data_IF_242370253785
#
_entry.id   IF_242370253785
#
_cell.length_a   1.000
_cell.length_b   1.000
_cell.length_c   1.000
_cell.angle_alpha   90.00
_cell.angle_beta   90.00
_cell.angle_gamma   90.00
#
_symmetry.space_group_name_H-M   'P 1'
#
loop_
_entity.id
_entity.type
_entity.pdbx_description
1 polymer ?
#
# COMPACT_ATOMS: atom_id res chain seq x y z
N UNK A 1 -95.98 4.84 -5.42
CA UNK A 1 -94.77 4.64 -6.20
C UNK A 1 -93.54 5.78 -5.80
N UNK A 2 -93.62 6.69 -4.72
CA UNK A 2 -92.77 7.93 -4.19
C UNK A 2 -91.80 7.20 -3.07
N UNK A 3 -92.45 6.25 -2.20
CA UNK A 3 -91.69 5.54 -1.57
C UNK A 3 -90.70 4.38 -1.65
N UNK A 4 -91.09 4.03 -2.72
CA UNK A 4 -90.36 2.63 -3.02
C UNK A 4 -89.11 2.88 -3.93
N UNK A 5 -89.09 4.04 -4.81
CA UNK A 5 -88.27 4.84 -5.07
C UNK A 5 -87.23 5.62 -4.32
N UNK A 6 -88.03 6.28 -3.23
CA UNK A 6 -86.83 6.77 -2.22
C UNK A 6 -86.17 5.55 -1.64
N UNK A 7 -86.23 4.58 -1.36
CA UNK A 7 -85.68 3.24 -0.78
C UNK A 7 -85.13 2.40 -1.52
N UNK A 8 -85.22 2.31 -3.12
CA UNK A 8 -84.08 2.26 -3.65
C UNK A 8 -83.05 2.78 -3.76
N UNK A 9 -82.98 4.58 -4.01
CA UNK A 9 -82.56 5.24 -3.82
C UNK A 9 -81.24 5.55 -2.73
N UNK A 10 -81.94 5.72 -1.25
CA UNK A 10 -80.99 4.91 -0.64
C UNK A 10 -80.22 3.79 -0.34
N UNK A 11 -80.50 2.68 -0.55
CA UNK A 11 -80.11 1.67 -0.54
C UNK A 11 -78.72 1.30 -1.73
N UNK A 12 -79.29 1.84 -2.79
CA UNK A 12 -77.99 2.20 -3.78
C UNK A 12 -77.05 3.10 -2.76
N UNK A 13 -77.64 4.46 -2.70
CA UNK A 13 -76.29 5.74 -1.79
C UNK A 13 -75.56 4.78 -0.44
N UNK A 14 -76.59 4.03 0.12
CA UNK A 14 -75.68 2.83 0.93
C UNK A 14 -74.80 2.14 0.57
N UNK A 15 -75.23 1.40 -0.38
CA UNK A 15 -74.17 0.45 -1.32
C UNK A 15 -72.73 1.19 -2.00
N UNK A 16 -73.46 2.03 -2.68
CA UNK A 16 -71.87 3.08 -3.05
C UNK A 16 -70.93 3.53 -1.78
N UNK A 17 -71.92 3.89 -0.77
CA UNK A 17 -70.50 4.49 0.49
C UNK A 17 -70.27 2.90 1.03
N UNK A 18 -70.16 1.98 1.13
CA UNK A 18 -70.04 0.66 1.25
C UNK A 18 -68.64 0.56 0.40
N UNK A 19 -68.91 0.55 -1.01
CA UNK A 19 -68.35 0.36 -1.92
C UNK A 19 -66.54 1.01 -1.57
N UNK A 20 -67.20 2.02 -1.21
CA UNK A 20 -65.97 3.59 -1.25
C UNK A 20 -64.99 3.38 0.16
N UNK A 21 -65.90 2.90 0.87
CA UNK A 21 -65.05 2.57 2.51
C UNK A 21 -64.11 0.96 2.15
N UNK A 22 -65.38 0.03 1.24
CA UNK A 22 -64.35 -1.20 1.10
C UNK A 22 -63.20 -0.90 0.57
N UNK A 23 -62.71 0.17 -0.89
CA UNK A 23 -61.90 -0.01 -1.55
C UNK A 23 -61.08 1.00 -1.26
N UNK A 24 -61.48 1.84 0.34
CA UNK A 24 -60.07 2.71 0.59
C UNK A 24 -59.20 2.05 1.86
N UNK A 25 -60.03 0.53 2.35
CA UNK A 25 -59.47 0.03 2.76
C UNK A 25 -58.56 -1.14 2.30
N UNK A 26 -58.79 -1.09 1.04
CA UNK A 26 -58.14 -1.99 0.40
C UNK A 26 -56.94 -1.24 0.15
N UNK A 27 -57.15 0.38 -0.80
CA UNK A 27 -55.93 1.08 -0.77
C UNK A 27 -55.06 1.05 0.21
N UNK A 28 -55.18 1.43 1.90
CA UNK A 28 -54.84 1.42 3.04
C UNK A 28 -54.16 -0.02 3.05
N UNK A 29 -54.42 -0.75 3.32
CA UNK A 29 -53.61 -2.54 3.40
C UNK A 29 -52.58 -2.45 2.54
N UNK A 30 -52.74 -2.02 0.83
CA UNK A 30 -51.97 -2.54 0.19
C UNK A 30 -50.76 -1.33 0.29
N UNK A 31 -50.90 -0.06 0.71
CA UNK A 31 -49.90 1.19 1.24
C UNK A 31 -49.15 0.32 2.23
N UNK A 32 -49.81 -0.09 3.36
CA UNK A 32 -49.21 -0.74 4.29
C UNK A 32 -48.02 -1.70 4.20
N UNK A 33 -48.36 -2.22 3.10
CA UNK A 33 -48.14 -3.98 2.54
C UNK A 33 -47.00 -3.34 1.86
N UNK A 34 -46.85 -2.16 0.87
CA UNK A 34 -45.97 -1.98 -0.08
C UNK A 34 -44.82 -1.21 1.25
N UNK A 35 -45.25 -0.37 2.02
CA UNK A 35 -44.72 0.19 3.03
C UNK A 35 -42.66 -1.03 3.73
N UNK A 36 -43.86 -2.18 4.01
CA UNK A 36 -43.21 -3.03 5.05
C UNK A 36 -42.55 -3.47 3.61
N UNK A 37 -42.67 -4.36 2.81
CA UNK A 37 -41.85 -4.63 1.15
C UNK A 37 -40.70 -3.47 0.96
N UNK A 38 -40.96 -2.16 0.97
CA UNK A 38 -39.71 -1.42 0.65
C UNK A 38 -38.68 -1.73 2.42
N UNK A 39 -39.10 -1.87 3.10
CA UNK A 39 -37.92 -2.09 4.37
C UNK A 39 -37.05 -3.37 4.06
N UNK A 40 -38.00 -4.39 3.68
CA UNK A 40 -37.75 -5.84 3.40
C UNK A 40 -36.19 -5.61 1.99
N UNK A 41 -36.41 -5.30 1.00
CA UNK A 41 -35.83 -4.69 -0.02
C UNK A 41 -34.64 -3.79 0.20
N UNK A 42 -34.95 -2.91 1.33
CA UNK A 42 -33.82 -2.30 1.46
C UNK A 42 -32.89 -2.84 2.43
N UNK A 43 -33.47 -4.19 3.22
CA UNK A 43 -32.40 -4.67 3.54
C UNK A 43 -31.28 -5.47 2.85
N UNK A 44 -32.25 -6.03 1.79
CA UNK A 44 -31.79 -7.01 0.86
C UNK A 44 -30.84 -6.45 0.35
N UNK A 45 -30.47 -4.88 -0.61
CA UNK A 45 -30.22 -4.25 -1.13
C UNK A 45 -28.53 -3.79 -0.57
N UNK A 46 -29.11 -3.61 1.27
CA UNK A 46 -27.75 -3.08 1.91
C UNK A 46 -27.19 -4.62 1.71
N UNK A 47 -27.58 -5.51 2.49
CA UNK A 47 -26.65 -6.64 1.95
C UNK A 47 -25.74 -7.02 1.15
N UNK A 48 -26.49 -6.82 -0.11
CA UNK A 48 -25.87 -7.22 -1.79
C UNK A 48 -24.84 -6.18 -1.78
N UNK A 49 -24.94 -4.93 -1.72
CA UNK A 49 -23.89 -3.69 -1.50
C UNK A 49 -23.03 -3.65 -0.64
N UNK A 50 -23.12 -4.18 0.37
CA UNK A 50 -22.12 -4.38 1.18
C UNK A 50 -20.83 -5.74 0.78
N UNK A 51 -21.50 -6.43 0.33
CA UNK A 51 -21.23 -7.91 -0.21
C UNK A 51 -20.21 -7.42 -1.39
N UNK A 52 -20.24 -6.59 -2.09
CA UNK A 52 -19.95 -6.06 -3.52
C UNK A 52 -18.89 -5.20 -2.87
N UNK A 53 -19.05 -4.05 -1.87
CA UNK A 53 -18.07 -3.47 -1.90
C UNK A 53 -16.70 -4.29 -1.02
N UNK A 54 -17.05 -5.18 -0.10
CA UNK A 54 -16.03 -6.54 0.05
C UNK A 54 -15.44 -7.04 -0.98
N UNK A 55 -15.93 -7.78 -1.79
CA UNK A 55 -15.33 -8.32 -2.90
C UNK A 55 -14.57 -7.28 -3.70
N UNK A 56 -14.94 -5.87 -3.33
CA UNK A 56 -14.24 -5.09 -4.49
C UNK A 56 -13.07 -4.75 -3.40
N UNK A 57 -12.74 -4.75 -2.63
CA UNK A 57 -11.38 -4.83 -1.19
C UNK A 57 -10.51 -6.18 -1.76
N UNK A 58 -11.11 -7.43 -2.01
CA UNK A 58 -10.47 -8.45 -2.21
C UNK A 58 -9.51 -8.69 -3.56
N UNK A 59 -10.76 -7.95 -4.30
CA UNK A 59 -10.15 -8.07 -5.67
C UNK A 59 -9.85 -7.39 -6.34
N UNK A 60 -9.05 -6.41 -5.95
CA UNK A 60 -8.21 -4.89 -6.48
C UNK A 60 -9.15 -4.06 -7.32
N UNK A 61 -10.10 -3.90 -7.14
CA UNK A 61 -10.73 -2.97 -7.47
C UNK A 61 -11.20 -1.89 -7.36
N UNK A 62 -10.43 -1.95 -5.88
CA UNK A 62 -9.96 -0.34 -5.72
C UNK A 62 -9.01 0.42 -5.95
N UNK A 63 -8.22 -0.35 -6.93
CA UNK A 63 -7.02 0.13 -7.50
C UNK A 63 -7.36 1.22 -8.35
N UNK A 64 -8.90 1.05 -8.92
CA UNK A 64 -9.13 1.99 -9.90
C UNK A 64 -9.63 3.55 -9.40
N UNK A 65 -9.35 4.51 -9.89
CA UNK A 65 -9.62 5.91 -9.22
C UNK A 65 -11.05 6.06 -9.94
N UNK A 66 -11.72 5.23 -10.94
CA UNK A 66 -13.29 5.94 -11.10
C UNK A 66 -14.11 4.54 -10.04
N UNK A 67 -13.23 3.59 -9.35
CA UNK A 67 -13.72 2.71 -8.73
C UNK A 67 -15.36 3.51 -7.68
N UNK A 68 -15.22 4.58 -7.56
CA UNK A 68 -16.21 5.30 -6.42
C UNK A 68 -17.51 5.80 -7.35
N UNK A 69 -17.14 5.74 -8.44
CA UNK A 69 -18.04 6.72 -9.47
C UNK A 69 -18.77 5.64 -10.08
N UNK A 70 -18.11 4.16 -10.55
CA UNK A 70 -19.04 2.98 -11.08
C UNK A 70 -19.68 2.57 -10.10
N UNK A 71 -18.97 2.24 -8.92
CA UNK A 71 -19.92 1.68 -7.70
C UNK A 71 -20.81 2.41 -7.66
N UNK A 72 -20.99 3.64 -7.59
CA UNK A 72 -22.17 4.45 -7.22
C UNK A 72 -23.10 4.16 -8.12
N UNK A 73 -22.68 4.65 -9.51
CA UNK A 73 -23.56 4.51 -10.43
C UNK A 73 -24.56 3.49 -10.38
N UNK A 74 -23.63 2.25 -10.50
CA UNK A 74 -24.74 0.82 -10.10
C UNK A 74 -25.46 0.86 -9.12
N UNK A 75 -25.12 1.45 -7.92
CA UNK A 75 -25.90 1.69 -6.79
C UNK A 75 -27.30 2.33 -7.01
N UNK A 76 -27.21 3.46 -7.13
CA UNK A 76 -27.88 4.32 -8.15
C UNK A 76 -29.13 3.64 -8.82
N UNK A 77 -28.40 3.24 -10.05
CA UNK A 77 -29.20 2.40 -11.14
C UNK A 77 -30.26 1.24 -10.58
N UNK A 78 -29.61 0.34 -9.68
CA UNK A 78 -29.98 -0.53 -9.24
C UNK A 78 -31.29 0.00 -8.13
N UNK A 79 -30.98 0.87 -7.33
CA UNK A 79 -32.08 1.80 -6.36
C UNK A 79 -33.66 2.15 -7.64
N UNK A 80 -32.97 3.03 -8.27
CA UNK A 80 -34.16 3.44 -9.64
C UNK A 80 -34.90 2.29 -9.78
N UNK A 81 -34.24 0.68 -10.48
CA UNK A 81 -35.13 0.20 -11.05
C UNK A 81 -35.89 -0.79 -9.93
N UNK A 82 -35.23 -0.72 -8.65
CA UNK A 82 -36.57 -0.76 -7.66
C UNK A 82 -37.56 -0.57 -6.77
N UNK A 83 -37.45 0.87 -7.18
CA UNK A 83 -38.15 2.17 -6.87
C UNK A 83 -39.44 2.29 -8.06
N UNK A 84 -39.65 1.77 -8.90
CA UNK A 84 -40.09 1.73 -9.94
C UNK A 84 -41.32 0.74 -9.67
N UNK A 85 -40.83 -0.31 -8.65
CA UNK A 85 -42.03 -1.39 -8.29
C UNK A 85 -43.27 -0.84 -7.32
N UNK A 86 -43.09 0.66 -7.06
CA UNK A 86 -43.92 0.57 -5.73
C UNK A 86 -45.06 1.63 -6.08
N UNK A 87 -45.97 1.84 -6.06
CA UNK A 87 -47.40 2.54 -6.58
C UNK A 87 -47.83 3.17 -5.68
N UNK A 88 -48.34 2.84 -4.64
CA UNK A 88 -48.97 3.87 -3.65
C UNK A 88 -48.07 5.13 -3.42
N UNK A 89 -48.09 6.20 -2.77
CA UNK A 89 -47.60 7.24 -2.78
C UNK A 89 -47.12 7.09 -1.71
N UNK A 90 -47.36 6.18 -0.35
CA UNK A 90 -46.30 5.82 1.10
C UNK A 90 -45.68 4.66 0.45
N UNK A 91 -45.88 4.01 -0.49
CA UNK A 91 -44.39 3.25 -0.72
C UNK A 91 -43.55 3.80 -1.50
N UNK A 92 -44.24 4.80 -2.39
CA UNK A 92 -42.84 5.72 -3.10
C UNK A 92 -42.21 6.59 -2.66
N UNK A 93 -42.97 7.05 -1.24
CA UNK A 93 -42.52 8.14 -0.39
C UNK A 93 -41.48 7.37 0.60
N UNK A 94 -41.72 5.96 1.17
CA UNK A 94 -40.54 5.18 1.80
C UNK A 94 -39.36 5.03 0.91
N UNK A 95 -39.63 4.43 0.01
CA UNK A 95 -38.71 4.33 -0.73
C UNK A 95 -37.25 5.37 -0.96
N UNK A 96 -37.84 6.43 -1.41
CA UNK A 96 -37.12 7.76 -1.57
C UNK A 96 -36.37 8.22 -0.51
N UNK A 97 -36.97 8.10 0.62
CA UNK A 97 -36.18 8.07 2.12
C UNK A 97 -35.30 7.52 1.98
N UNK A 98 -35.79 5.37 1.84
CA UNK A 98 -34.76 4.95 2.24
C UNK A 98 -33.77 4.73 1.38
N UNK A 99 -34.15 4.72 0.04
CA UNK A 99 -32.96 4.85 -0.67
C UNK A 99 -32.05 5.86 -0.74
N UNK A 100 -32.47 7.35 -0.35
CA UNK A 100 -31.49 8.17 -0.43
C UNK A 100 -30.50 7.95 0.51
N UNK A 101 -31.14 7.38 1.92
CA UNK A 101 -30.15 7.31 3.11
C UNK A 101 -29.14 6.40 2.97
N UNK A 102 -29.69 5.71 1.72
CA UNK A 102 -28.78 3.83 1.69
C UNK A 102 -27.51 4.46 0.64
N UNK A 103 -28.25 4.95 -0.46
CA UNK A 103 -27.02 6.10 -1.55
C UNK A 103 -25.94 6.97 -0.81
N UNK A 104 -26.20 7.40 0.31
CA UNK A 104 -25.04 8.28 0.73
C UNK A 104 -24.45 7.66 1.87
N UNK A 105 -25.07 6.47 2.68
CA UNK A 105 -24.15 5.96 3.05
C UNK A 105 -23.18 5.02 2.25
N UNK A 106 -23.74 4.50 1.11
CA UNK A 106 -22.52 3.68 0.18
C UNK A 106 -21.14 5.05 -0.51
N UNK A 107 -21.78 6.13 -0.74
CA UNK A 107 -21.49 6.73 -0.98
C UNK A 107 -20.05 6.87 0.00
N UNK A 108 -19.85 7.37 1.19
CA UNK A 108 -19.16 7.98 2.44
C UNK A 108 -18.26 6.39 2.48
N UNK A 109 -19.05 4.59 2.67
CA UNK A 109 -18.47 3.67 2.65
C UNK A 109 -17.37 3.35 1.36
N UNK A 110 -17.54 3.56 0.12
CA UNK A 110 -16.82 3.40 -1.06
C UNK A 110 -15.60 4.50 -1.20
N UNK A 111 -15.98 5.51 -0.29
CA UNK A 111 -14.98 6.65 -0.66
C UNK A 111 -13.89 6.57 0.48
N UNK A 112 -14.00 6.01 1.80
CA UNK A 112 -12.99 5.81 2.90
C UNK A 112 -12.62 3.55 2.28
N UNK A 113 -13.08 3.26 1.62
CA UNK A 113 -12.44 2.13 1.27
C UNK A 113 -11.44 2.27 0.43
N UNK A 114 -12.22 3.07 -1.05
CA UNK A 114 -10.60 3.68 -1.92
C UNK A 114 -9.64 4.56 -1.28
N UNK A 115 -9.99 5.85 -0.58
CA UNK A 115 -9.00 6.20 0.45
C UNK A 115 -8.06 5.38 1.24
N UNK A 116 -8.59 4.21 2.21
CA UNK A 116 -7.57 3.18 2.81
C UNK A 116 -6.78 2.35 2.11
N UNK A 117 -6.96 2.25 0.83
CA UNK A 117 -6.52 1.41 -0.61
C UNK A 117 -5.39 2.00 -1.07
N UNK A 118 -5.58 3.15 -1.28
CA UNK A 118 -4.84 4.22 -1.74
C UNK A 118 -3.91 4.95 -1.24
N UNK A 119 -3.84 5.24 0.57
CA UNK A 119 -3.30 4.73 1.65
C UNK A 119 -1.45 3.17 1.50
N UNK A 120 -2.93 2.45 1.34
CA UNK A 120 -1.88 1.36 1.78
C UNK A 120 -0.82 0.88 0.24
N UNK A 121 -1.50 1.11 -0.92
CA UNK A 121 -0.58 1.12 -1.77
C UNK A 121 0.30 2.24 -2.40
N UNK A 122 0.21 3.52 -1.48
CA UNK A 122 1.20 4.54 -1.20
C UNK A 122 2.49 4.26 -0.29
N UNK A 123 2.07 3.64 0.46
CA UNK A 123 2.88 2.84 1.35
C UNK A 123 3.60 1.95 0.70
N UNK A 124 3.17 0.96 0.10
CA UNK A 124 3.86 -0.18 -0.44
C UNK A 124 4.87 0.48 -1.67
N UNK A 125 4.46 1.27 -2.72
CA UNK A 125 5.24 2.15 -3.38
C UNK A 125 6.13 3.34 -3.04
N UNK A 126 6.27 3.65 -1.87
CA UNK A 126 7.03 3.83 -0.86
C UNK A 126 8.46 3.12 -0.53
N UNK A 127 7.90 1.57 -0.01
CA UNK A 127 8.93 1.01 0.57
C UNK A 127 9.97 0.52 -0.62
N UNK A 128 9.14 -0.07 -1.95
CA UNK A 128 9.48 -0.10 -3.09
C UNK A 128 11.08 0.74 -3.54
N UNK A 129 10.56 2.42 -3.63
CA UNK A 129 11.25 3.28 -4.15
C UNK A 129 12.48 3.59 -2.97
N UNK A 130 12.00 3.35 -1.54
CA UNK A 130 13.06 3.66 -0.55
C UNK A 130 14.19 2.16 -0.65
N UNK A 131 14.17 1.01 -0.93
CA UNK A 131 14.50 0.24 -1.15
C UNK A 131 15.01 -0.15 -2.55
N UNK A 132 14.86 0.33 -3.53
CA UNK A 132 15.52 0.67 -4.60
C UNK A 132 16.33 1.27 -4.59
N UNK A 133 16.21 2.63 -4.10
CA UNK A 133 17.28 3.57 -3.60
C UNK A 133 18.50 3.49 -2.74
N UNK A 134 18.19 2.34 -1.65
CA UNK A 134 19.29 2.23 -0.56
C UNK A 134 19.86 1.12 -1.32
N UNK A 135 19.68 0.57 -2.26
CA UNK A 135 20.52 -0.78 -3.40
C UNK A 135 20.92 -0.19 -3.97
N UNK A 136 20.85 1.23 -4.84
CA UNK A 136 21.92 1.85 -5.50
C UNK A 136 22.66 2.54 -5.05
N UNK A 137 22.14 2.77 -3.42
CA UNK A 137 23.87 3.57 -2.77
C UNK A 137 24.13 2.59 -1.93
N UNK A 138 24.22 1.63 -1.72
CA UNK A 138 24.65 0.07 -1.47
C UNK A 138 25.82 -0.34 -2.60
N UNK A 139 25.42 -0.15 -3.55
CA UNK A 139 26.36 -0.45 -5.29
C UNK A 139 27.09 0.61 -5.54
N UNK A 140 26.63 2.33 -5.46
CA UNK A 140 27.25 3.24 -6.03
C UNK A 140 27.28 4.31 -4.74
N UNK A 141 28.31 4.42 -3.34
CA UNK A 141 27.45 4.99 -2.30
C UNK A 141 28.36 6.74 -2.55
N UNK A 142 29.05 6.91 -3.69
CA UNK A 142 28.94 8.59 -4.07
C UNK A 142 27.84 9.28 -4.40
N UNK A 143 26.82 8.47 -5.13
CA UNK A 143 25.65 9.21 -5.30
C UNK A 143 24.58 9.75 -4.03
N UNK A 144 24.97 9.43 -2.64
CA UNK A 144 24.16 9.41 -1.58
C UNK A 144 23.42 10.90 -1.56
N UNK A 145 24.21 12.51 -2.03
CA UNK A 145 23.54 13.79 -2.19
C UNK A 145 22.15 13.65 -3.23
N UNK A 146 22.68 13.31 -4.16
CA UNK A 146 21.54 13.35 -5.76
C UNK A 146 20.64 12.19 -5.02
N UNK A 147 20.75 11.41 -4.66
CA UNK A 147 19.98 10.08 -4.16
C UNK A 147 18.52 10.49 -3.32
N UNK A 148 19.36 11.38 -2.32
CA UNK A 148 18.73 11.79 -1.21
C UNK A 148 18.14 13.00 -1.20
N UNK A 149 18.23 13.71 -1.94
CA UNK A 149 17.63 14.65 -2.91
C UNK A 149 16.48 14.05 -3.57
N UNK A 150 16.44 13.14 -4.46
CA UNK A 150 15.82 13.01 -5.44
C UNK A 150 14.24 11.90 -4.74
N UNK A 151 14.83 11.31 -3.33
CA UNK A 151 14.15 10.86 -2.64
C UNK A 151 13.25 11.90 -1.74
N UNK A 152 13.51 12.84 -1.10
CA UNK A 152 12.76 13.81 -0.96
C UNK A 152 12.27 14.96 -1.33
N UNK A 153 12.26 15.27 -3.05
CA UNK A 153 11.35 15.69 -3.83
C UNK A 153 10.38 15.15 -4.18
N UNK A 154 10.31 13.42 -4.14
CA UNK A 154 9.49 12.76 -4.43
C UNK A 154 8.47 12.44 -3.09
N UNK A 155 9.30 12.39 -2.16
CA UNK A 155 8.18 12.74 -0.82
C UNK A 155 7.67 13.81 -0.73
N UNK A 156 8.19 14.91 -0.58
CA UNK A 156 7.56 16.45 -0.65
C UNK A 156 6.54 16.58 -1.80
N UNK A 157 6.55 16.13 -3.34
CA UNK A 157 5.60 16.33 -4.36
C UNK A 157 4.50 16.71 -4.27
N UNK A 158 3.21 17.39 -4.29
CA UNK A 158 2.29 17.15 -3.70
C UNK A 158 1.04 17.01 -4.73
N UNK A 159 1.70 16.34 -5.80
CA UNK A 159 0.98 15.63 -6.81
C UNK A 159 1.65 14.46 -6.65
N UNK A 160 2.50 13.72 -6.18
CA UNK A 160 2.91 12.53 -5.81
C UNK A 160 2.25 11.93 -5.05
N UNK A 161 2.86 10.14 -5.03
CA UNK A 161 2.38 9.00 -4.30
C UNK A 161 1.77 9.49 -2.77
N UNK A 162 2.68 10.52 -2.27
CA UNK A 162 2.69 10.54 -0.82
C UNK A 162 1.89 11.88 -0.49
N UNK A 163 1.39 12.19 -1.54
CA UNK A 163 0.27 13.47 -1.28
C UNK A 163 -0.87 13.27 -0.57
N UNK A 164 -1.40 11.92 -0.48
CA UNK A 164 -2.36 10.93 0.57
C UNK A 164 -1.77 11.03 1.92
N UNK A 165 -0.65 11.28 2.19
CA UNK A 165 -0.35 10.67 3.78
C UNK A 165 -0.22 12.26 4.21
N UNK A 166 -1.06 12.25 5.66
CA UNK A 166 -0.93 13.51 6.75
C UNK A 166 0.76 14.28 6.62
N UNK A 167 0.64 15.02 6.21
CA UNK A 167 1.78 16.09 6.90
C UNK A 167 3.01 15.10 7.39
N UNK A 168 2.63 15.49 9.23
CA UNK A 168 3.41 14.84 10.02
C UNK A 168 4.15 12.96 9.89
N UNK A 169 3.32 12.31 8.93
CA UNK A 169 3.88 11.21 8.92
C UNK A 169 4.38 10.84 7.67
N UNK A 170 4.42 11.80 6.76
CA UNK A 170 5.13 12.41 5.84
C UNK A 170 6.62 12.84 5.71
N UNK A 171 6.26 13.56 6.89
CA UNK A 171 8.30 14.36 7.56
C UNK A 171 9.06 13.14 8.37
N UNK A 172 7.94 12.73 9.16
CA UNK A 172 8.59 11.02 10.14
C UNK A 172 9.25 9.77 8.70
N UNK A 173 8.23 9.76 7.68
CA UNK A 173 8.81 8.75 6.91
C UNK A 173 9.70 9.20 6.12
N UNK A 174 9.77 10.64 5.66
CA UNK A 174 11.22 11.04 5.50
C UNK A 174 12.22 11.65 5.63
N UNK A 175 12.08 11.44 7.31
CA UNK A 175 13.67 11.55 8.51
C UNK A 175 13.96 10.34 8.32
N UNK A 176 13.16 9.44 8.61
CA UNK A 176 13.40 7.65 8.60
C UNK A 176 13.96 7.38 6.83
N UNK A 177 13.64 7.40 5.91
CA UNK A 177 14.27 7.46 4.94
C UNK A 177 15.84 7.95 4.91
N UNK A 178 16.05 9.04 5.25
CA UNK A 178 16.86 9.80 5.29
C UNK A 178 18.00 9.07 6.09
N UNK A 179 18.01 8.82 7.10
CA UNK A 179 18.64 8.23 8.22
C UNK A 179 19.15 6.31 7.55
N UNK A 180 17.94 5.81 6.87
CA UNK A 180 18.03 4.40 5.72
C UNK A 180 18.77 4.81 4.39
N UNK A 181 18.73 5.55 4.37
CA UNK A 181 19.80 6.35 2.52
C UNK A 181 21.11 5.82 3.13
N UNK A 182 21.54 6.90 4.34
CA UNK A 182 22.96 7.51 5.06
C UNK A 182 23.68 5.87 5.75
N UNK A 183 22.95 5.40 5.97
CA UNK A 183 23.31 3.79 6.29
C UNK A 183 23.37 2.68 5.51
N UNK A 184 22.81 3.02 4.12
CA UNK A 184 22.99 2.37 3.57
C UNK A 184 24.05 2.83 1.79
N UNK A 185 24.99 3.79 2.12
CA UNK A 185 25.78 4.76 1.33
C UNK A 185 26.85 4.07 2.01
N UNK A 186 27.03 4.54 3.50
CA UNK A 186 27.65 3.99 4.69
C UNK A 186 28.83 2.73 4.59
N UNK A 187 27.33 1.75 4.42
CA UNK A 187 27.30 0.02 4.24
C UNK A 187 28.21 0.17 2.63
N UNK A 188 27.54 0.77 1.54
CA UNK A 188 28.33 0.62 0.41
C UNK A 188 29.72 1.12 0.72
N UNK A 189 30.22 2.10 0.88
CA UNK A 189 31.95 2.48 1.27
C UNK A 189 32.10 1.72 2.26
N UNK A 190 31.68 0.65 3.42
CA UNK A 190 32.30 -0.19 4.02
C UNK A 190 33.39 -1.12 3.02
N UNK A 191 32.17 -1.39 2.15
CA UNK A 191 32.35 -2.86 1.01
C UNK A 191 33.14 -2.62 0.48
N UNK A 192 33.59 -1.32 0.26
CA UNK A 192 34.74 -1.24 -0.97
C UNK A 192 35.98 -0.37 -0.44
N UNK A 193 35.61 0.04 0.37
CA UNK A 193 36.85 0.50 1.63
C UNK A 193 37.02 0.95 3.10
N UNK A 194 36.79 -0.27 3.65
CA UNK A 194 36.42 0.00 5.43
C UNK A 194 36.89 1.16 5.55
N UNK A 195 38.44 1.51 5.80
CA UNK A 195 38.75 2.56 5.80
C UNK A 195 38.62 3.85 5.62
N UNK A 196 38.17 3.62 4.06
CA UNK A 196 37.56 4.86 3.74
C UNK A 196 36.07 5.17 4.63
N UNK A 197 35.51 4.34 5.14
CA UNK A 197 33.89 4.48 5.72
C UNK A 197 34.78 4.74 7.26
N UNK A 198 35.40 4.45 7.97
CA UNK A 198 35.37 4.65 9.33
C UNK A 198 36.37 5.95 9.19
N UNK A 199 36.74 6.72 8.63
CA UNK A 199 37.44 8.18 8.47
C UNK A 199 35.89 8.98 8.17
N UNK A 200 35.60 8.59 7.69
CA UNK A 200 34.00 9.08 6.97
C UNK A 200 32.81 8.89 8.69
N UNK A 201 33.18 8.04 8.85
CA UNK A 201 32.35 7.71 10.41
C UNK A 201 32.86 8.95 11.74
N UNK A 202 34.25 8.94 11.68
CA UNK A 202 34.97 9.25 12.47
C UNK A 202 34.66 11.22 12.68
N UNK A 203 34.38 11.61 11.17
CA UNK A 203 33.97 13.43 11.13
C UNK A 203 32.37 13.35 10.92
N UNK A 204 32.34 14.52 10.80
CA UNK A 204 30.55 15.35 10.92
C UNK A 204 29.98 15.21 10.09
N UNK A 205 30.59 14.51 8.50
CA UNK A 205 30.10 13.95 7.42
C UNK A 205 28.51 13.95 7.72
N UNK A 206 28.09 12.11 9.07
CA UNK A 206 27.01 11.56 8.74
C UNK A 206 26.24 11.94 10.28
N UNK A 207 26.65 13.32 10.67
CA UNK A 207 26.20 13.86 11.66
C UNK A 207 24.57 14.21 11.90
N UNK A 208 24.25 14.87 10.48
CA UNK A 208 22.44 15.25 10.24
C UNK A 208 21.83 14.14 9.53
N UNK A 209 22.38 13.13 9.74
CA UNK A 209 21.45 11.37 9.04
C UNK A 209 21.72 10.40 10.12
N UNK A 210 22.28 10.17 10.66
CA UNK A 210 23.12 8.95 11.86
C UNK A 210 23.13 9.51 13.28
N UNK A 211 22.61 8.93 13.99
CA UNK A 211 22.93 9.53 15.65
C UNK A 211 23.71 8.23 16.11
N UNK A 212 24.28 9.02 17.28
CA UNK A 212 25.91 7.85 17.89
C UNK A 212 25.40 6.12 17.80
N UNK A 213 24.44 5.70 18.27
CA UNK A 213 24.03 4.35 18.06
C UNK A 213 24.24 4.01 16.63
N UNK A 214 23.99 4.43 15.67
CA UNK A 214 23.63 3.99 13.95
C UNK A 214 25.04 4.02 13.96
N UNK A 215 25.90 5.62 14.14
CA UNK A 215 27.36 5.48 14.19
C UNK A 215 28.62 4.32 14.46
N UNK A 216 27.92 4.13 15.66
CA UNK A 216 28.94 2.56 16.88
C UNK A 216 28.61 1.81 15.74
N UNK A 217 27.59 1.43 15.35
CA UNK A 217 27.38 0.23 14.99
C UNK A 217 27.83 0.18 12.92
N UNK A 218 28.04 1.14 11.95
CA UNK A 218 28.51 0.83 11.24
C UNK A 218 30.10 1.60 11.45
N UNK A 219 30.34 1.59 12.63
CA UNK A 219 31.92 1.72 12.90
C UNK A 219 32.53 -0.14 13.28
N UNK A 220 32.25 -0.10 14.09
CA UNK A 220 31.56 -2.15 14.63
C UNK A 220 32.40 -2.86 13.18
N UNK A 221 31.08 -2.43 11.94
CA UNK A 221 30.97 -3.12 11.05
C UNK A 221 32.45 -2.78 10.34
N UNK A 222 32.78 -1.35 9.78
CA UNK A 222 33.94 -1.22 9.60
C UNK A 222 35.06 -1.29 9.78
N UNK A 223 35.49 -1.70 11.45
CA UNK A 223 36.98 -3.07 12.35
C UNK A 223 36.45 -3.81 11.54
N UNK A 224 35.44 -5.02 11.67
CA UNK A 224 35.32 -6.43 11.03
C UNK A 224 36.28 -6.29 9.44
N UNK A 225 35.74 -5.28 8.96
CA UNK A 225 36.10 -5.14 7.39
C UNK A 225 37.63 -4.99 7.37
N UNK A 226 38.15 -3.89 7.77
CA UNK A 226 39.56 -3.55 8.56
C UNK A 226 40.22 -4.51 8.40
N UNK A 227 39.67 -5.55 9.56
CA UNK A 227 40.42 -7.31 10.61
C UNK A 227 40.57 -8.33 8.97
N UNK A 228 39.56 -8.27 8.55
CA UNK A 228 39.72 -9.24 7.27
C UNK A 228 40.80 -8.80 6.29
N UNK A 229 40.70 -7.58 5.82
CA UNK A 229 41.52 -7.55 4.87
C UNK A 229 43.13 -7.77 5.24
N UNK A 230 43.35 -6.99 6.76
CA UNK A 230 44.78 -7.69 7.56
C UNK A 230 44.88 -8.82 7.52
N UNK A 231 43.80 -9.72 7.68
CA UNK A 231 43.64 -11.28 7.69
C UNK A 231 44.21 -11.58 6.01
N UNK A 232 43.75 -11.24 5.31
CA UNK A 232 43.92 -11.57 3.77
C UNK A 232 45.33 -10.99 3.65
N UNK A 233 45.69 -9.80 4.17
CA UNK A 233 46.93 -9.46 3.34
C UNK A 233 48.65 -9.94 4.10
N UNK A 234 48.08 -10.69 5.10
CA UNK A 234 48.74 -11.67 5.96
C UNK A 234 48.87 -13.41 5.31
N UNK A 235 48.06 -13.04 4.65
CA UNK A 235 48.22 -14.67 4.13
C UNK A 235 48.67 -14.77 2.57
N UNK A 236 48.42 -13.67 2.01
CA UNK A 236 49.07 -13.79 0.56
C UNK A 236 50.91 -13.38 1.14
N UNK A 237 50.92 -12.52 1.87
CA UNK A 237 52.83 -12.95 2.34
C UNK A 237 52.99 -14.03 3.08
N UNK A 238 52.32 -14.54 3.49
CA UNK A 238 52.85 -15.95 4.02
C UNK A 238 52.84 -16.56 2.74
N UNK A 239 52.06 -16.93 1.60
CA UNK A 239 52.46 -17.80 0.49
C UNK A 239 52.98 -17.01 -0.33
N UNK A 240 53.62 -16.34 -0.50
CA UNK A 240 54.02 -15.47 -1.10
C UNK A 240 55.94 -15.81 -1.13
N UNK A 241 55.93 -15.94 0.45
CA UNK A 241 57.32 -16.47 1.48
C UNK A 241 57.51 -17.88 0.70
N UNK A 242 55.93 -18.61 1.11
CA UNK A 242 56.67 -19.96 0.57
C UNK A 242 56.67 -20.30 -0.92
N UNK A 243 56.33 -19.69 -1.64
CA UNK A 243 56.18 -19.80 -3.31
C UNK A 243 58.05 -18.86 -3.80
N UNK A 244 58.79 -18.54 -2.70
CA UNK A 244 59.94 -18.36 -3.07
C UNK A 244 60.73 -19.03 -2.25
N UNK A 245 60.81 -19.46 -1.08
CA UNK A 245 61.57 -20.40 -0.72
C UNK A 245 61.50 -21.36 -1.29
N UNK A 246 60.29 -22.39 -1.69
CA UNK A 246 60.40 -23.27 -3.10
C UNK A 246 60.78 -22.76 -4.49
N UNK A 247 61.48 -21.92 -4.63
CA UNK A 247 61.91 -21.52 -5.92
C UNK A 247 63.36 -21.93 -5.41
N UNK A 248 63.61 -20.98 -4.24
CA UNK A 248 65.53 -21.11 -4.05
C UNK A 248 65.69 -22.69 -3.64
N UNK A 249 64.26 -23.89 -3.00
CA UNK A 249 65.41 -25.10 -2.76
C UNK A 249 65.27 -25.39 -4.07
N UNK A 250 64.48 -24.99 -4.97
CA UNK A 250 64.97 -26.05 -6.64
C UNK A 250 65.42 -25.17 -7.03
N UNK A 251 66.21 -24.29 -6.95
CA UNK A 251 67.10 -23.53 -7.91
C UNK A 251 68.69 -23.98 -7.25
N UNK A 252 68.54 -24.27 -5.66
CA UNK A 252 69.50 -25.15 -5.53
C UNK A 252 69.55 -26.76 -5.48
N UNK A 253 69.09 -27.18 -5.78
CA UNK A 253 68.57 -28.72 -6.36
C UNK A 253 69.13 -28.57 -7.91
N UNK A 254 69.04 -27.81 -8.64
CA UNK A 254 69.28 -28.04 -9.70
C UNK A 254 71.09 -27.71 -9.94
N UNK A 255 71.09 -26.46 -8.92
CA UNK A 255 72.58 -26.31 -9.15
C UNK A 255 73.74 -27.30 -8.14
N UNK A 256 72.91 -28.19 -7.13
CA UNK A 256 73.69 -29.35 -7.15
C UNK A 256 73.38 -30.72 -8.14
N UNK A 257 72.73 -30.53 -8.47
CA UNK A 257 72.85 -31.60 -9.86
C UNK A 257 73.55 -31.18 -11.26
N UNK A 258 74.04 -30.03 -11.20
CA UNK A 258 74.71 -29.99 -12.02
C UNK A 258 76.20 -29.94 -12.05
N UNK A 259 76.66 -29.45 -10.64
CA UNK A 259 78.33 -29.99 -9.99
C UNK A 259 78.04 -31.12 -10.03
N UNK A 260 77.57 -32.31 -9.25
CA UNK A 260 77.74 -33.46 -9.56
C UNK A 260 77.84 -34.06 -10.47
N UNK A 261 76.66 -33.81 -11.58
CA UNK A 261 77.05 -34.32 -13.07
C UNK A 261 78.42 -34.17 -13.38
N UNK A 262 79.11 -32.97 -13.46
CA UNK A 262 80.16 -32.55 -13.92
C UNK A 262 81.23 -33.38 -12.91
N UNK A 263 80.94 -33.53 -12.23
CA UNK A 263 82.48 -34.15 -11.09
C UNK A 263 82.24 -35.89 -11.70
N UNK A 264 81.63 -36.33 -11.92
CA UNK A 264 81.53 -37.98 -12.80
C UNK A 264 81.98 -37.55 -14.12
N UNK A 265 81.95 -36.56 -14.70
CA UNK A 265 83.10 -37.06 -15.75
C UNK A 265 84.02 -36.48 -16.05
N UNK A 266 85.15 -36.59 -15.12
CA UNK A 266 86.25 -35.81 -14.69
C UNK A 266 87.11 -36.97 -14.42
#
# INVERSE_FOLDING_TARGET
>A
GAKAAAMAGRGLQEAASDGVAIQRMLDDQKARQEVTDVAVELARFNSSAAHELKNAETSGALDSESFTEEYMARINTNLDLVGQKYQTAAGRQAWERGSAEMSGHYLISAGDAYSEAAGIRAVAQAKDFVDVSRNTLMNDPFQFERVEQGVANAISDPRGVFAHMPAQVRDEFLRTTKTELAKSAVQGVIRLDPNIAMKQLTSSQWDAYLDADAKHALQTEARVGIAGLDAEARRREAEAERLRKKEVEATNQQMVEHYSSKSLTA
#
